data_IF_609027346094
#
_entry.id   IF_609027346094
#
_cell.length_a   1.000
_cell.length_b   1.000
_cell.length_c   1.000
_cell.angle_alpha   90.00
_cell.angle_beta   90.00
_cell.angle_gamma   90.00
#
_symmetry.space_group_name_H-M   'P 1'
#
loop_
_entity.id
_entity.type
_entity.pdbx_description
1 polymer ?
#
# COMPACT_ATOMS: atom_id res chain seq x y z
N UNK A 1 11.80 12.96 -22.84
CA UNK A 1 12.44 13.66 -21.71
C UNK A 1 11.49 12.46 -20.70
N UNK A 2 11.76 11.13 -20.71
CA UNK A 2 10.90 10.77 -19.74
C UNK A 2 11.03 9.76 -19.54
N UNK A 3 12.13 9.08 -19.04
CA UNK A 3 12.85 7.84 -18.18
C UNK A 3 13.82 8.32 -17.03
N UNK A 4 12.87 9.15 -16.08
CA UNK A 4 13.35 9.53 -14.90
C UNK A 4 12.96 7.71 -13.75
N UNK A 5 11.75 7.27 -14.39
CA UNK A 5 11.49 6.06 -13.48
C UNK A 5 10.74 5.34 -14.50
N UNK A 6 11.20 3.94 -14.66
CA UNK A 6 10.27 3.13 -15.00
C UNK A 6 9.10 2.35 -14.31
N UNK A 7 8.04 3.69 -14.60
CA UNK A 7 7.03 2.74 -13.40
C UNK A 7 6.83 1.24 -13.70
N UNK A 8 6.58 0.85 -14.99
CA UNK A 8 6.12 -0.24 -15.61
C UNK A 8 7.12 -1.23 -14.57
N UNK A 9 8.27 -0.68 -14.68
CA UNK A 9 9.23 -1.90 -13.88
C UNK A 9 9.20 -2.01 -12.18
N UNK A 10 8.50 -0.67 -11.84
CA UNK A 10 8.52 -0.29 -10.68
C UNK A 10 7.37 -1.15 -10.27
N UNK A 11 5.83 -0.82 -11.10
CA UNK A 11 4.88 -1.68 -10.74
C UNK A 11 4.83 -3.40 -10.67
N UNK A 12 6.37 -4.06 -11.85
CA UNK A 12 5.82 -5.45 -11.73
C UNK A 12 7.42 -5.66 -10.53
N UNK A 13 7.84 -4.66 -9.84
CA UNK A 13 8.92 -5.50 -8.40
C UNK A 13 7.97 -4.90 -7.14
N UNK A 14 7.22 -4.10 -7.30
CA UNK A 14 5.80 -4.09 -6.04
C UNK A 14 5.34 -5.60 -6.27
N UNK A 15 4.59 -5.77 -7.35
CA UNK A 15 3.86 -7.00 -7.88
C UNK A 15 4.42 -8.11 -7.17
N UNK A 16 5.73 -8.50 -7.33
CA UNK A 16 6.44 -9.85 -7.32
C UNK A 16 6.72 -9.96 -5.64
N UNK A 17 6.93 -8.10 -4.89
CA UNK A 17 7.31 -8.48 -3.76
C UNK A 17 6.54 -8.82 -2.39
N UNK A 18 5.24 -8.35 -2.90
CA UNK A 18 4.02 -8.19 -2.45
C UNK A 18 3.14 -9.72 -2.84
N UNK A 19 3.13 -9.91 -3.79
CA UNK A 19 3.18 -11.71 -4.53
C UNK A 19 3.58 -12.50 -3.04
N UNK A 20 4.91 -12.23 -3.04
CA UNK A 20 5.88 -13.27 -2.15
C UNK A 20 5.65 -12.73 -0.29
N UNK A 21 5.20 -11.91 0.02
CA UNK A 21 5.17 -11.74 1.21
C UNK A 21 3.88 -11.67 1.55
N UNK A 22 2.61 -11.76 0.60
CA UNK A 22 1.32 -12.18 1.00
C UNK A 22 1.07 -13.42 1.22
N UNK A 23 1.91 -14.32 -0.03
CA UNK A 23 1.65 -15.65 -0.03
C UNK A 23 2.91 -16.27 1.26
N UNK A 24 3.89 -15.75 2.05
CA UNK A 24 4.91 -16.00 3.08
C UNK A 24 3.67 -16.01 4.39
N UNK A 25 2.71 -14.86 4.51
CA UNK A 25 2.02 -14.70 5.82
C UNK A 25 0.70 -15.64 5.61
N UNK A 26 -0.07 -15.87 4.88
CA UNK A 26 -0.73 -16.93 4.30
C UNK A 26 -0.13 -18.33 5.33
N UNK A 27 1.19 -18.49 4.09
CA UNK A 27 1.73 -19.61 5.03
C UNK A 27 2.12 -19.96 6.54
N UNK A 28 2.96 -18.81 7.01
CA UNK A 28 2.97 -18.63 8.53
C UNK A 28 1.61 -18.71 9.28
N UNK A 29 0.37 -18.06 9.06
CA UNK A 29 -0.49 -17.87 9.54
C UNK A 29 -1.72 -18.42 9.12
N UNK A 30 -2.14 -19.93 8.77
CA UNK A 30 -2.33 -20.86 8.28
C UNK A 30 -4.02 -20.90 9.16
N UNK A 31 -3.79 -20.46 10.19
CA UNK A 31 -4.90 -21.38 11.41
C UNK A 31 -5.86 -19.61 11.30
N UNK A 32 -5.38 -18.24 11.12
CA UNK A 32 -5.59 -17.42 11.17
C UNK A 32 -5.89 -17.05 9.72
N UNK A 33 -6.83 -15.74 9.68
CA UNK A 33 -7.81 -14.96 8.24
C UNK A 33 -6.83 -13.81 8.34
N UNK A 34 -6.20 -13.50 6.85
CA UNK A 34 -5.65 -12.40 7.00
C UNK A 34 -6.69 -11.38 6.32
N UNK A 35 -7.01 -10.34 6.78
CA UNK A 35 -8.35 -9.65 6.58
C UNK A 35 -7.75 -8.65 5.96
N UNK A 36 -6.42 -7.85 6.64
CA UNK A 36 -6.13 -6.76 5.78
C UNK A 36 -4.56 -6.44 5.71
N UNK A 37 -4.42 -6.07 4.00
CA UNK A 37 -3.02 -6.03 3.65
C UNK A 37 -2.82 -4.91 2.94
N UNK A 38 -1.40 -3.54 3.57
CA UNK A 38 -1.44 -2.42 2.96
C UNK A 38 0.24 -2.25 2.96
N UNK A 39 0.32 -1.35 1.84
CA UNK A 39 1.82 -0.68 1.28
C UNK A 39 1.72 0.62 2.06
N UNK A 40 2.57 0.60 2.63
CA UNK A 40 3.15 2.05 3.56
C UNK A 40 4.21 2.51 2.61
N UNK A 41 3.88 3.61 3.00
CA UNK A 41 5.28 4.86 2.42
C UNK A 41 5.05 6.39 2.66
N UNK A 42 6.15 7.20 2.33
CA UNK A 42 6.10 8.05 3.18
C UNK A 42 5.36 9.00 1.85
N UNK A 43 5.50 10.67 2.35
CA UNK A 43 4.47 11.74 1.73
C UNK A 43 5.52 11.47 0.10
N UNK A 44 6.58 11.88 0.13
CA UNK A 44 7.12 12.09 -1.20
C UNK A 44 7.34 10.12 -1.71
N UNK A 45 6.74 9.49 -1.38
CA UNK A 45 7.26 8.11 -1.75
C UNK A 45 8.18 7.26 -2.31
N UNK A 46 8.94 7.74 -0.93
CA UNK A 46 10.80 7.59 -1.27
C UNK A 46 10.67 6.21 -0.93
N UNK A 47 9.54 5.52 0.22
CA UNK A 47 9.82 4.44 0.75
C UNK A 47 8.73 3.38 0.40
N UNK A 48 8.72 2.31 0.63
CA UNK A 48 7.72 1.29 0.42
C UNK A 48 7.93 -0.14 1.11
N UNK A 49 7.35 -0.94 2.21
CA UNK A 49 7.04 -1.57 3.22
C UNK A 49 5.04 -1.91 3.32
N UNK A 50 5.16 -2.76 3.58
CA UNK A 50 4.13 -4.09 3.55
C UNK A 50 3.77 -4.04 5.55
N UNK A 51 2.66 -3.90 5.39
CA UNK A 51 1.53 -4.56 6.80
C UNK A 51 0.40 -5.31 6.56
N UNK A 52 -0.03 -5.92 7.19
CA UNK A 52 -0.88 -6.97 7.39
C UNK A 52 -1.90 -6.86 8.91
N UNK A 53 -2.90 -7.41 8.79
CA UNK A 53 -3.86 -7.66 9.82
C UNK A 53 -4.56 -9.10 9.57
N UNK A 54 -4.43 -9.65 10.66
CA UNK A 54 -5.33 -11.06 10.95
C UNK A 54 -6.32 -10.57 12.07
N UNK A 55 -7.23 -11.59 11.45
CA UNK A 55 -8.98 -11.90 12.35
C UNK A 55 -8.13 -12.50 13.93
N UNK A 56 -7.09 -12.91 14.31
CA UNK A 56 -6.76 -12.76 15.49
C UNK A 56 -6.65 -11.73 16.30
N UNK A 57 -5.60 -11.03 15.83
CA UNK A 57 -4.85 -9.75 15.97
C UNK A 57 -5.95 -8.81 16.19
N UNK A 58 -6.87 -9.17 15.28
CA UNK A 58 -8.33 -7.88 15.52
C UNK A 58 -9.10 -8.04 16.43
N UNK A 59 -9.54 -9.00 16.96
CA UNK A 59 -10.40 -9.70 18.24
C UNK A 59 -9.49 -9.88 19.26
N UNK A 60 -8.39 -9.95 19.75
CA UNK A 60 -7.37 -10.65 21.02
C UNK A 60 -7.23 -9.29 21.99
N UNK A 61 -7.01 -8.06 21.12
CA UNK A 61 -6.76 -7.27 21.83
C UNK A 61 -8.09 -6.03 22.13
N UNK A 62 -9.22 -6.33 21.14
CA UNK A 62 -10.08 -5.15 21.29
C UNK A 62 -9.62 -4.13 20.04
N UNK A 63 -9.06 -4.61 19.10
CA UNK A 63 -7.98 -3.48 18.12
C UNK A 63 -9.27 -3.40 17.10
N UNK A 64 -11.07 -3.37 16.91
CA UNK A 64 -11.69 -2.74 16.57
C UNK A 64 -12.12 -1.41 16.05
N UNK A 65 -11.28 -0.43 17.16
CA UNK A 65 -11.16 1.20 16.83
C UNK A 65 -9.78 1.82 15.78
N UNK A 66 -9.16 0.13 15.43
CA UNK A 66 -7.81 0.64 14.57
C UNK A 66 -7.76 -0.36 13.72
N UNK A 67 -9.33 -1.30 12.85
CA UNK A 67 -9.66 -1.90 12.24
C UNK A 67 -9.24 -1.65 10.49
N UNK A 68 -9.38 -0.27 10.40
CA UNK A 68 -8.72 0.35 8.87
C UNK A 68 -8.02 1.60 9.29
N UNK A 69 -7.24 1.18 10.57
CA UNK A 69 -5.70 1.95 10.65
C UNK A 69 -4.50 1.16 10.16
N UNK A 70 -4.15 1.11 8.90
CA UNK A 70 -2.87 0.01 8.54
C UNK A 70 -1.65 0.58 9.25
N UNK A 71 -1.44 1.51 9.58
CA UNK A 71 -0.31 2.34 10.30
C UNK A 71 -0.23 1.29 11.80
N UNK A 72 -1.31 0.88 12.51
CA UNK A 72 -2.00 0.06 13.94
C UNK A 72 -1.31 -1.57 13.56
N UNK A 73 -1.59 -2.14 12.43
CA UNK A 73 -1.84 -3.20 12.43
C UNK A 73 -0.53 -4.36 12.48
N UNK A 74 -0.57 -5.07 13.31
CA UNK A 74 0.09 -6.15 14.14
C UNK A 74 1.05 -6.90 13.32
N UNK A 75 1.36 -6.76 12.17
CA UNK A 75 2.02 -7.32 11.24
C UNK A 75 2.62 -6.51 10.68
N UNK A 76 4.07 -6.16 10.73
CA UNK A 76 4.30 -4.94 9.91
C UNK A 76 5.84 -6.08 9.58
N UNK A 77 6.32 -6.13 8.20
CA UNK A 77 7.96 -6.52 8.28
C UNK A 77 8.54 -5.61 7.13
N UNK A 78 9.51 -5.65 7.59
CA UNK A 78 10.85 -4.41 6.91
C UNK A 78 11.68 -5.26 5.99
N UNK A 79 10.57 -5.73 4.78
CA UNK A 79 10.87 -6.99 4.15
C UNK A 79 11.92 -7.03 3.85
N UNK A 80 13.10 -7.81 2.91
CA UNK A 80 14.36 -7.67 2.14
C UNK A 80 13.74 -8.48 0.75
N UNK A 81 12.09 -8.14 0.56
CA UNK A 81 11.94 -8.55 -0.83
C UNK A 81 11.34 -7.48 -1.74
N UNK A 82 11.08 -6.21 -1.18
CA UNK A 82 11.28 -4.59 -1.08
C UNK A 82 12.61 -4.25 -1.24
N UNK A 83 13.42 -4.98 -1.17
CA UNK A 83 14.49 -4.00 -1.52
C UNK A 83 14.82 -3.46 -2.93
N UNK A 84 14.45 -4.61 -4.39
CA UNK A 84 14.34 -4.17 -5.47
C UNK A 84 13.47 -2.79 -5.89
N UNK A 85 12.91 -1.96 -5.42
CA UNK A 85 11.66 -1.87 -4.95
C UNK A 85 12.26 0.07 -4.46
N UNK A 86 13.09 -0.53 -3.52
CA UNK A 86 13.62 1.06 -2.65
C UNK A 86 15.20 1.07 -3.35
N UNK A 87 15.60 0.13 -3.95
CA UNK A 87 16.99 0.41 -4.92
C UNK A 87 16.26 1.41 -6.53
N UNK A 88 15.28 1.00 -6.53
CA UNK A 88 14.83 2.04 -7.87
C UNK A 88 14.47 3.60 -7.32
N UNK A 89 13.57 3.06 -6.29
CA UNK A 89 13.14 4.61 -5.87
C UNK A 89 14.15 5.65 -5.23
N UNK A 90 15.93 4.69 -4.89
CA UNK A 90 16.70 5.86 -4.44
C UNK A 90 17.64 6.41 -5.25
N UNK A 91 17.35 4.87 -6.73
CA UNK A 91 17.50 6.26 -7.25
C UNK A 91 17.55 7.25 -8.01
N UNK A 92 16.36 7.19 -8.02
CA UNK A 92 15.65 8.67 -8.08
C UNK A 92 15.82 9.95 -7.79
N UNK A 93 16.73 10.09 -6.30
CA UNK A 93 17.38 10.32 -5.57
C UNK A 93 18.46 11.50 -6.25
N UNK A 94 18.88 10.58 -7.28
CA UNK A 94 20.03 10.74 -7.63
C UNK A 94 19.76 11.81 -9.23
N UNK A 95 18.61 11.91 -9.25
CA UNK A 95 18.08 12.61 -10.69
C UNK A 95 17.10 14.04 -10.58
N UNK A 96 17.56 14.62 -8.66
CA UNK A 96 16.88 15.68 -8.14
C UNK A 96 17.45 17.05 -8.62
N UNK A 97 17.54 17.35 -10.19
CA UNK A 97 17.97 18.40 -10.54
C UNK A 97 16.38 19.95 -10.17
N UNK A 98 17.41 20.79 -9.57
CA UNK A 98 15.97 21.67 -9.36
C UNK A 98 15.32 22.01 -10.46
N UNK A 99 15.05 22.21 -11.56
CA UNK A 99 13.78 21.85 -12.33
C UNK A 99 13.03 20.85 -12.28
N UNK A 100 13.27 20.04 -11.42
CA UNK A 100 12.23 18.99 -11.43
C UNK A 100 10.69 18.97 -10.46
N UNK A 101 11.15 20.30 -9.40
CA UNK A 101 9.87 20.79 -8.56
C UNK A 101 8.93 20.72 -9.25
N UNK A 102 8.80 21.65 -10.39
CA UNK A 102 7.57 21.85 -10.70
C UNK A 102 6.13 21.49 -11.11
N UNK A 103 6.79 20.07 -11.63
CA UNK A 103 5.87 18.96 -11.64
C UNK A 103 5.93 18.10 -11.04
N UNK A 104 6.62 17.89 -9.91
CA UNK A 104 6.99 16.88 -8.73
C UNK A 104 6.04 16.52 -8.36
N UNK A 105 4.78 16.32 -8.01
CA UNK A 105 3.48 15.92 -8.08
C UNK A 105 3.24 15.03 -9.27
N UNK A 106 2.96 15.69 -10.19
CA UNK A 106 2.24 15.03 -11.32
C UNK A 106 3.15 14.34 -12.07
N UNK A 107 5.10 14.29 -12.06
CA UNK A 107 5.65 13.34 -12.87
C UNK A 107 6.11 12.27 -11.86
N UNK A 108 6.08 12.39 -10.53
CA UNK A 108 6.79 11.84 -10.07
C UNK A 108 5.99 11.01 -8.68
N UNK A 109 5.36 11.66 -8.13
CA UNK A 109 4.44 11.55 -7.06
C UNK A 109 3.71 11.05 -7.55
N UNK A 110 2.02 11.15 -7.77
CA UNK A 110 1.07 10.59 -8.57
C UNK A 110 1.38 8.90 -9.16
N UNK A 111 2.50 8.91 -10.53
CA UNK A 111 2.84 8.28 -11.04
C UNK A 111 3.28 6.87 -10.28
N UNK A 112 4.38 7.17 -9.31
CA UNK A 112 4.87 6.02 -8.53
C UNK A 112 3.87 5.75 -7.42
N UNK A 113 2.96 6.84 -6.96
CA UNK A 113 1.68 5.82 -5.70
C UNK A 113 0.79 4.93 -6.76
N UNK A 114 0.12 5.17 -8.06
CA UNK A 114 -0.08 4.85 -8.62
C UNK A 114 0.44 3.39 -8.95
N UNK A 115 1.58 3.56 -9.28
CA UNK A 115 2.28 2.29 -9.94
C UNK A 115 2.05 1.32 -8.42
N UNK A 116 2.01 1.59 -7.37
CA UNK A 116 1.70 0.73 -6.12
C UNK A 116 0.35 0.54 -6.00
N UNK A 117 -0.87 1.52 -6.26
CA UNK A 117 -1.95 1.29 -6.61
C UNK A 117 -2.43 -0.10 -7.37
N UNK A 118 -1.64 0.81 -8.63
CA UNK A 118 -1.97 -0.74 -9.90
C UNK A 118 -1.65 -2.54 -9.77
N UNK A 119 -0.39 -2.26 -9.24
CA UNK A 119 0.27 -3.64 -8.59
C UNK A 119 -0.79 -4.37 -7.45
N UNK A 120 -1.31 -3.47 -6.58
CA UNK A 120 -2.20 -4.51 -5.57
C UNK A 120 -3.39 -4.84 -6.16
N UNK A 121 -4.25 -3.97 -7.57
CA UNK A 121 -5.56 -4.08 -7.88
C UNK A 121 -5.27 -5.42 -9.26
N UNK A 122 -4.07 -5.29 -10.00
CA UNK A 122 -3.66 -6.88 -10.93
C UNK A 122 -3.63 -7.83 -9.76
N UNK A 123 -2.90 -8.38 -8.93
CA UNK A 123 -2.85 -9.05 -7.68
C UNK A 123 -4.39 -9.40 -7.13
N UNK A 124 -5.27 -8.26 -6.92
CA UNK A 124 -6.27 -8.87 -7.02
C UNK A 124 -7.33 -9.27 -7.58
N UNK A 125 -7.40 -8.89 -9.20
CA UNK A 125 -7.57 -9.48 -10.33
C UNK A 125 -7.04 -10.96 -10.61
N UNK A 126 -6.10 -11.29 -10.33
CA UNK A 126 -5.29 -12.21 -10.02
C UNK A 126 -5.93 -13.37 -9.21
N UNK A 127 -6.73 -12.46 -8.25
CA UNK A 127 -7.21 -13.76 -7.52
C UNK A 127 -6.15 -13.68 -6.42
N UNK A 128 -5.12 -13.22 -5.77
CA UNK A 128 -4.09 -13.47 -4.83
C UNK A 128 -4.63 -13.07 -3.61
N UNK A 129 -5.35 -12.51 -3.66
CA UNK A 129 -6.15 -11.57 -2.33
C UNK A 129 -7.59 -12.34 -2.22
N UNK A 130 -7.93 -12.73 -1.27
CA UNK A 130 -9.81 -13.34 -1.08
C UNK A 130 -10.17 -11.86 -0.81
N UNK A 131 -11.63 -12.04 -1.65
CA UNK A 131 -12.66 -10.85 -1.29
C UNK A 131 -12.72 -10.12 -0.21
N UNK A 132 -12.52 -10.36 1.13
CA UNK A 132 -12.52 -9.94 2.20
C UNK A 132 -11.16 -9.30 2.75
N UNK A 133 -10.43 -9.35 1.93
CA UNK A 133 -8.93 -8.58 2.28
C UNK A 133 -9.18 -7.35 2.34
N UNK A 134 -8.96 -5.87 3.11
CA UNK A 134 -9.29 -4.52 2.51
C UNK A 134 -7.53 -4.14 2.22
N UNK A 135 -7.54 -3.68 1.13
CA UNK A 135 -6.28 -3.28 0.51
C UNK A 135 -5.96 -1.77 0.70
N UNK A 136 -5.15 -1.60 0.87
CA UNK A 136 -4.75 0.57 1.01
C UNK A 136 -3.58 0.65 0.57
N UNK A 137 -3.31 1.82 -0.11
CA UNK A 137 -2.17 2.27 -0.38
C UNK A 137 -1.94 3.50 0.38
N UNK A 138 -1.16 3.98 1.63
CA UNK A 138 -0.89 4.93 2.30
C UNK A 138 0.41 6.00 2.42
N UNK A 139 0.29 7.14 2.91
CA UNK A 139 1.47 7.67 3.22
C UNK A 139 1.50 7.14 4.95
N UNK A 140 2.51 7.50 5.87
CA UNK A 140 2.51 7.49 7.04
C UNK A 140 2.62 9.01 7.57
N UNK A 141 2.80 9.72 6.53
CA UNK A 141 2.59 11.13 7.54
C UNK A 141 2.01 11.88 6.15
N UNK A 142 0.67 12.00 5.81
CA UNK A 142 0.40 12.30 4.52
C UNK A 142 -0.04 13.55 4.33
N UNK A 143 0.16 14.37 3.49
CA UNK A 143 -0.57 15.63 3.16
C UNK A 143 -2.17 15.67 2.43
N UNK A 144 -2.68 16.34 2.40
CA UNK A 144 -3.90 16.77 1.95
C UNK A 144 -3.88 15.82 0.55
N UNK A 145 -2.86 16.48 -0.06
CA UNK A 145 -2.41 15.65 -1.34
C UNK A 145 -2.65 14.08 -1.55
N UNK A 146 -1.97 13.78 -0.44
CA UNK A 146 -1.77 12.34 -0.53
C UNK A 146 -2.93 11.83 -0.34
N UNK A 147 -3.52 12.46 0.99
CA UNK A 147 -4.85 11.88 1.60
C UNK A 147 -6.24 11.18 0.26
N UNK A 148 -6.05 12.56 -0.83
CA UNK A 148 -6.70 12.14 -1.61
C UNK A 148 -6.73 11.36 -2.56
N UNK A 149 -5.11 11.02 -3.00
CA UNK A 149 -4.61 9.20 -3.71
C UNK A 149 -5.17 8.36 -3.09
N UNK A 150 -4.85 8.42 -1.43
CA UNK A 150 -5.36 6.84 -0.55
C UNK A 150 -7.17 7.12 -0.66
N UNK A 151 -7.92 8.36 -0.65
CA UNK A 151 -9.04 7.77 -0.62
C UNK A 151 -8.98 7.23 -1.86
N UNK A 152 -9.05 7.78 -3.35
CA UNK A 152 -9.03 7.45 -4.60
C UNK A 152 -8.58 5.65 -4.53
N UNK A 153 -7.19 5.31 -3.97
CA UNK A 153 -6.86 4.36 -3.75
C UNK A 153 -8.00 3.35 -3.41
N UNK A 154 -8.29 3.46 -2.26
CA UNK A 154 -9.02 3.06 -1.56
C UNK A 154 -10.56 2.07 -1.68
N UNK A 155 -10.91 3.04 -2.82
CA UNK A 155 -12.13 2.90 -3.72
C UNK A 155 -11.97 2.19 -4.91
N UNK A 156 -10.79 2.19 -5.40
CA UNK A 156 -10.25 1.08 -6.78
C UNK A 156 -10.02 -0.31 -5.79
N UNK A 157 -9.57 -0.38 -5.10
CA UNK A 157 -8.77 -1.74 -4.14
C UNK A 157 -10.00 -2.61 -3.97
N UNK A 158 -11.16 -1.95 -3.28
CA UNK A 158 -11.86 -2.98 -2.23
C UNK A 158 -13.56 -2.50 -2.76
N UNK A 159 -14.28 -3.31 -2.69
CA UNK A 159 -15.53 -3.89 -2.69
C UNK A 159 -16.26 -2.73 -1.97
N UNK A 160 -17.36 -2.64 -2.71
CA UNK A 160 -18.69 -1.75 -2.25
C UNK A 160 -19.02 -2.15 -1.01
N UNK A 161 -18.81 -3.57 -0.17
CA UNK A 161 -19.03 -4.07 1.46
C UNK A 161 -18.17 -3.68 2.01
N UNK A 162 -16.61 -3.41 2.10
CA UNK A 162 -15.42 -3.65 2.44
C UNK A 162 -15.34 -1.47 2.55
N UNK A 163 -16.10 -1.03 1.68
CA UNK A 163 -16.27 0.46 1.67
C UNK A 163 -17.14 1.06 2.84
N UNK A 164 -18.06 0.51 2.52
CA UNK A 164 -18.92 0.50 3.77
C UNK A 164 -18.58 0.18 4.83
N UNK A 165 -17.99 -0.75 5.21
CA UNK A 165 -17.65 -1.27 6.22
C UNK A 165 -16.74 -0.11 7.16
N UNK A 166 -15.34 0.36 5.93
CA UNK A 166 -14.54 1.17 6.10
C UNK A 166 -15.34 2.97 6.08
N UNK A 167 -16.20 3.03 6.13
CA UNK A 167 -16.46 4.49 5.93
C UNK A 167 -17.49 4.41 7.35
N UNK A 168 -18.67 3.33 7.57
CA UNK A 168 -18.99 3.92 8.92
C UNK A 168 -17.95 3.46 9.98
N UNK A 169 -16.57 2.69 9.81
CA UNK A 169 -15.60 3.22 11.16
C UNK A 169 -15.28 4.25 11.23
N UNK A 170 -14.59 4.94 10.00
CA UNK A 170 -13.92 6.03 9.59
C UNK A 170 -15.28 7.32 10.76
N UNK A 171 -16.56 7.16 10.55
CA UNK A 171 -17.27 7.52 11.07
C UNK A 171 -17.58 7.90 12.58
N UNK A 172 -16.92 6.31 12.92
CA UNK A 172 -16.78 6.36 15.00
C UNK A 172 -15.93 6.49 14.91
N UNK A 173 -14.62 6.60 14.42
CA UNK A 173 -13.22 6.73 15.05
C UNK A 173 -12.60 7.77 14.16
N UNK A 174 -12.65 8.21 12.95
CA UNK A 174 -11.63 8.81 12.20
C UNK A 174 -11.97 10.49 12.14
#
# INVERSE_FOLDING_TARGET
>A
MSDLIDFDKLKSLVKDAVKTTFTNLQRIHQADELLGYALCTDDSVMTLYHVAMTQQWLTQDDNTEVEFSPVEWGLSDRDVHFKGVATLLAARLELEDAKLYENYLEEIINPTFNAFVLALLELRQEGVFAKNVFLSVLSTDPSEHMLELESAANRMLNSAELLNRFNDWHARFG
#
